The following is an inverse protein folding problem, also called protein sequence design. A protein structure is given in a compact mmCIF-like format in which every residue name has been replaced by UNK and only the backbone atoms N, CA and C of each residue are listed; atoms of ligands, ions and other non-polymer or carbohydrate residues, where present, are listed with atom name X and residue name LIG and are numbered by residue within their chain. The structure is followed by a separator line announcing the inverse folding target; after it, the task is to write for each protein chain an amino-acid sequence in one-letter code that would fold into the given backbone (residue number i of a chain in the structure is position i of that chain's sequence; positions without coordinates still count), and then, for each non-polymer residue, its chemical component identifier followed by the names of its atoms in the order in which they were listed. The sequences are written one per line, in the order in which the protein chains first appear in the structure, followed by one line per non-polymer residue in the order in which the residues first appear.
data_IF_705644264118
#
_entry.id   IF_705644264118
#
_cell.length_a   1.000
_cell.length_b   1.000
_cell.length_c   1.000
_cell.angle_alpha   90.00
_cell.angle_beta   90.00
_cell.angle_gamma   90.00
#
_symmetry.space_group_name_H-M   'P 1'
#
loop_
_entity.id
_entity.type
_entity.pdbx_description
1 polymer ?
#
# COMPACT_ATOMS: atom_id res chain seq x y z
N UNK A 1 -42.12 7.30 -4.31
CA UNK A 1 -41.12 7.38 -3.75
C UNK A 1 -40.24 6.76 -3.31
N UNK A 2 -38.76 6.78 -3.93
CA UNK A 2 -37.78 5.71 -3.29
C UNK A 2 -37.72 6.08 -1.46
N UNK A 3 -37.45 4.82 -0.47
CA UNK A 3 -37.12 4.77 0.48
C UNK A 3 -35.72 5.08 0.51
N UNK A 4 -35.67 6.65 1.38
CA UNK A 4 -34.24 7.41 1.65
C UNK A 4 -33.12 6.04 2.46
N UNK A 5 -34.13 5.53 2.99
CA UNK A 5 -33.03 4.58 3.90
C UNK A 5 -32.21 3.56 3.04
N UNK A 6 -32.64 3.64 1.65
CA UNK A 6 -31.85 2.64 1.00
C UNK A 6 -30.47 2.95 -0.14
N UNK A 7 -30.25 4.25 0.08
CA UNK A 7 -29.23 5.36 -0.37
C UNK A 7 -28.25 5.10 -0.41
N UNK A 8 -26.98 5.30 -1.00
CA UNK A 8 -25.56 4.78 -0.60
C UNK A 8 -24.82 6.41 -0.49
N UNK A 9 -23.97 6.53 0.45
CA UNK A 9 -23.33 7.65 1.35
C UNK A 9 -23.00 8.70 0.85
N UNK A 10 -22.87 8.76 -0.60
CA UNK A 10 -22.13 9.61 -1.77
C UNK A 10 -23.80 10.22 -2.02
N UNK A 11 -25.05 10.32 -1.62
CA UNK A 11 -25.98 10.44 -2.57
C UNK A 11 -26.67 11.60 -2.19
N UNK A 12 -26.57 12.86 -0.93
CA UNK A 12 -26.92 13.87 -0.73
C UNK A 12 -27.58 14.20 -2.02
N UNK A 13 -26.44 15.03 -2.78
CA UNK A 13 -26.91 15.47 -4.09
C UNK A 13 -27.70 14.76 -4.99
N UNK A 14 -27.67 13.46 -4.65
CA UNK A 14 -28.85 13.43 -6.06
C UNK A 14 -30.25 13.30 -4.88
N UNK A 15 -30.66 13.38 -3.91
CA UNK A 15 -31.67 13.75 -3.07
C UNK A 15 -32.05 15.25 -3.50
N UNK A 16 -33.25 15.54 -3.71
CA UNK A 16 -33.97 16.84 -3.78
C UNK A 16 -34.46 17.12 -2.76
N UNK A 17 -33.48 18.30 -2.22
CA UNK A 17 -33.73 18.80 -1.08
C UNK A 17 -34.97 19.62 -0.63
N UNK A 18 -36.28 19.37 0.24
CA UNK A 18 -37.65 19.54 -0.18
C UNK A 18 -37.69 20.45 0.68
N UNK A 19 -36.70 21.22 1.64
CA UNK A 19 -36.36 22.49 2.56
C UNK A 19 -35.19 23.33 2.22
N UNK A 20 -35.16 23.73 1.29
CA UNK A 20 -33.47 24.54 1.61
C UNK A 20 -33.18 25.90 2.63
N UNK A 21 -34.19 26.29 2.83
CA UNK A 21 -34.27 26.80 4.00
C UNK A 21 -33.93 26.27 5.19
N UNK A 22 -34.48 25.24 5.98
CA UNK A 22 -34.14 24.55 6.65
C UNK A 22 -32.59 23.96 6.72
N UNK A 23 -32.56 23.23 5.76
CA UNK A 23 -31.01 23.25 5.83
C UNK A 23 -30.12 23.62 5.54
N UNK A 24 -30.19 25.06 5.20
CA UNK A 24 -29.02 26.34 5.00
C UNK A 24 -28.93 26.70 6.82
N UNK A 25 -29.99 26.63 7.51
CA UNK A 25 -30.05 26.91 9.16
C UNK A 25 -29.57 25.75 9.81
N UNK A 26 -29.65 24.76 10.09
CA UNK A 26 -28.84 23.70 10.38
C UNK A 26 -27.12 23.56 9.66
N UNK A 27 -26.75 23.74 8.81
CA UNK A 27 -25.41 24.48 8.23
C UNK A 27 -24.62 25.47 9.48
N UNK A 28 -25.43 26.91 9.21
CA UNK A 28 -24.95 27.32 10.14
C UNK A 28 -25.08 27.78 11.49
N UNK A 29 -26.41 26.52 11.96
CA UNK A 29 -25.84 26.59 13.19
C UNK A 29 -25.11 25.68 13.42
N UNK A 30 -24.42 24.62 12.59
CA UNK A 30 -22.92 23.58 12.60
C UNK A 30 -21.74 24.68 12.73
N UNK A 31 -21.91 25.71 11.83
CA UNK A 31 -20.74 26.81 11.46
C UNK A 31 -20.25 27.18 12.79
N UNK A 32 -21.72 28.08 13.35
CA UNK A 32 -21.47 29.03 14.85
C UNK A 32 -21.14 28.02 15.39
N UNK A 33 -21.68 26.42 16.09
CA UNK A 33 -20.84 25.77 16.57
C UNK A 33 -19.64 25.75 16.96
N UNK A 34 -19.05 25.18 15.36
CA UNK A 34 -17.76 25.34 15.07
C UNK A 34 -16.75 26.37 15.70
N UNK A 35 -17.38 27.12 15.16
CA UNK A 35 -16.59 28.73 15.82
C UNK A 35 -16.73 29.33 16.96
N UNK A 36 -17.59 29.12 17.01
CA UNK A 36 -17.80 29.55 19.00
C UNK A 36 -17.45 28.63 19.99
N UNK A 37 -17.49 27.30 19.81
CA UNK A 37 -17.11 25.87 20.80
C UNK A 37 -16.59 25.28 20.76
N UNK A 38 -15.50 25.12 19.29
CA UNK A 38 -13.96 24.64 18.70
C UNK A 38 -14.89 23.45 18.32
N UNK A 39 -13.83 22.29 17.40
CA UNK A 39 -14.02 21.32 16.89
C UNK A 39 -14.40 20.09 17.85
N UNK A 40 -13.98 20.13 18.92
CA UNK A 40 -13.93 18.89 19.93
C UNK A 40 -15.54 18.78 20.30
N UNK A 41 -16.30 20.19 20.23
CA UNK A 41 -17.75 20.27 21.15
C UNK A 41 -18.77 20.07 19.69
N UNK A 42 -18.14 20.46 18.49
CA UNK A 42 -19.15 20.02 17.19
C UNK A 42 -18.99 18.65 17.06
N UNK A 43 -17.92 18.09 17.18
CA UNK A 43 -17.34 16.19 16.92
C UNK A 43 -18.34 15.62 18.17
N UNK A 44 -18.54 16.40 19.51
CA UNK A 44 -19.24 15.16 20.24
C UNK A 44 -20.97 15.49 19.99
N UNK A 45 -21.09 16.90 19.48
CA UNK A 45 -22.53 16.90 19.04
C UNK A 45 -23.03 16.23 17.97
N UNK A 46 -22.12 16.63 16.74
CA UNK A 46 -22.40 15.15 15.97
C UNK A 46 -22.44 13.83 16.55
N UNK A 47 -21.53 13.19 17.06
CA UNK A 47 -22.16 12.02 17.74
C UNK A 47 -22.99 11.47 18.51
N UNK A 48 -23.38 12.98 18.87
CA UNK A 48 -24.64 12.65 19.97
C UNK A 48 -25.64 12.59 19.17
N UNK A 49 -26.10 13.24 17.78
CA UNK A 49 -27.21 13.26 17.37
C UNK A 49 -27.31 12.19 16.46
N UNK A 50 -25.87 11.65 15.92
CA UNK A 50 -26.03 10.28 15.51
C UNK A 50 -26.51 9.20 16.16
N UNK A 51 -26.34 8.59 17.77
CA UNK A 51 -26.47 8.14 18.22
C UNK A 51 -28.02 8.39 18.55
N UNK A 52 -28.52 9.41 18.43
CA UNK A 52 -30.41 10.05 18.94
C UNK A 52 -30.96 9.41 17.37
N UNK A 53 -30.54 9.57 16.25
CA UNK A 53 -31.25 9.22 15.08
C UNK A 53 -31.39 8.13 15.44
N UNK A 54 -30.04 7.33 15.17
CA UNK A 54 -30.36 4.93 15.59
C UNK A 54 -30.98 4.93 16.30
N UNK A 55 -31.17 5.59 17.48
CA UNK A 55 -32.76 5.31 18.46
C UNK A 55 -33.77 5.57 17.96
N UNK A 56 -34.27 6.26 17.15
CA UNK A 56 -35.16 7.02 15.94
C UNK A 56 -35.30 5.55 15.16
N UNK A 57 -34.74 4.68 14.96
CA UNK A 57 -34.59 3.47 13.84
C UNK A 57 -34.30 4.87 12.53
N UNK A 58 -34.00 5.45 12.43
CA UNK A 58 -32.84 6.48 11.49
C UNK A 58 -32.16 5.33 10.22
N UNK A 59 -32.13 4.67 9.40
CA UNK A 59 -30.84 4.03 9.08
C UNK A 59 -29.80 4.82 8.49
N UNK A 60 -29.00 5.65 9.46
CA UNK A 60 -28.05 6.28 8.84
C UNK A 60 -27.01 5.24 8.21
N UNK A 61 -25.78 5.02 6.85
CA UNK A 61 -25.00 4.20 6.93
C UNK A 61 -23.63 4.95 8.29
N UNK A 62 -22.89 3.72 8.31
CA UNK A 62 -21.99 3.80 8.93
C UNK A 62 -21.11 4.60 8.59
N UNK A 63 -20.61 5.85 9.38
CA UNK A 63 -19.77 7.24 9.05
C UNK A 63 -18.03 6.59 8.67
N UNK A 64 -17.85 5.20 8.81
CA UNK A 64 -16.54 5.06 8.65
C UNK A 64 -16.13 5.02 6.88
N UNK A 65 -17.06 5.51 6.03
CA UNK A 65 -16.64 5.97 4.96
C UNK A 65 -16.17 7.49 4.67
N UNK A 66 -15.30 7.90 4.80
CA UNK A 66 -14.68 9.21 4.38
C UNK A 66 -15.00 9.17 3.09
N UNK A 67 -14.69 10.21 2.21
CA UNK A 67 -15.37 10.54 0.96
C UNK A 67 -14.34 10.20 -0.10
N UNK A 68 -14.89 9.83 -1.17
CA UNK A 68 -13.42 9.08 -2.13
C UNK A 68 -12.50 10.09 -2.91
N UNK A 69 -11.92 10.51 -2.18
CA UNK A 69 -10.81 12.14 -2.40
C UNK A 69 -9.90 11.53 -1.67
N UNK A 70 -8.69 12.29 -1.93
CA UNK A 70 -7.50 12.24 -0.90
C UNK A 70 -7.69 12.20 0.58
N UNK A 71 -7.51 11.67 1.02
CA UNK A 71 -7.08 12.05 2.80
C UNK A 71 -6.50 13.55 3.43
N UNK A 72 -5.12 13.04 1.95
CA UNK A 72 -4.32 14.42 2.83
C UNK A 72 -4.71 15.42 1.72
N UNK A 73 -4.91 16.75 1.97
CA UNK A 73 -5.32 17.53 0.84
C UNK A 73 -4.46 18.50 0.61
N UNK A 74 -4.25 19.21 -0.59
CA UNK A 74 -3.30 19.96 -1.24
C UNK A 74 -2.67 20.76 -0.18
N UNK A 75 -3.22 21.55 0.53
CA UNK A 75 -3.00 22.95 1.68
C UNK A 75 -2.04 22.02 2.54
N UNK A 76 -2.58 20.38 2.72
CA UNK A 76 -1.19 19.83 3.93
C UNK A 76 -0.43 18.95 3.22
N UNK A 77 -0.25 18.93 2.08
CA UNK A 77 0.62 18.36 1.27
C UNK A 77 2.31 18.57 1.54
N UNK A 78 3.10 17.90 2.23
CA UNK A 78 4.28 17.96 2.35
C UNK A 78 5.18 18.58 0.80
N UNK A 79 6.38 19.17 0.85
CA UNK A 79 6.93 19.48 -0.44
C UNK A 79 7.65 18.47 -0.90
N UNK A 80 7.55 17.73 -2.19
CA UNK A 80 8.03 17.06 -2.87
C UNK A 80 9.73 16.64 -2.18
N UNK A 81 10.17 16.39 -1.67
CA UNK A 81 11.56 16.16 -1.18
C UNK A 81 12.77 15.76 -2.25
N UNK A 82 12.68 15.10 -3.73
CA UNK A 82 13.15 14.62 -4.25
C UNK A 82 12.94 15.84 -6.02
N UNK A 83 14.18 15.35 -7.31
CA UNK A 83 13.62 15.96 -8.26
C UNK A 83 13.02 14.92 -8.71
N UNK A 84 11.57 15.08 -9.15
CA UNK A 84 10.43 14.68 -10.24
C UNK A 84 11.02 14.10 -11.32
N UNK A 85 11.69 15.08 -12.20
CA UNK A 85 11.71 14.19 -13.24
C UNK A 85 13.24 13.38 -13.71
N UNK A 86 13.90 13.32 -12.71
CA UNK A 86 14.82 12.94 -12.74
C UNK A 86 14.16 11.11 -12.52
N UNK A 87 13.72 11.41 -11.22
CA UNK A 87 13.25 10.17 -10.25
C UNK A 87 12.24 9.72 -11.40
N UNK A 88 11.17 10.50 -12.13
CA UNK A 88 10.19 10.04 -13.74
C UNK A 88 11.28 8.99 -14.67
N UNK A 89 12.41 9.89 -14.76
CA UNK A 89 13.38 9.33 -15.55
C UNK A 89 13.64 7.63 -15.16
N UNK A 90 14.32 7.39 -14.25
CA UNK A 90 14.69 6.54 -13.59
C UNK A 90 13.73 5.01 -13.46
N UNK A 91 12.31 6.02 -12.88
CA UNK A 91 11.24 4.78 -13.04
C UNK A 91 10.73 4.40 -14.10
N UNK A 92 10.67 5.17 -15.24
CA UNK A 92 11.02 4.96 -17.12
C UNK A 92 11.59 3.25 -17.13
N UNK A 93 13.14 4.01 -16.65
CA UNK A 93 13.72 2.72 -17.32
C UNK A 93 13.71 1.15 -16.62
N UNK A 94 13.50 1.72 -15.38
CA UNK A 94 12.80 0.31 -14.13
C UNK A 94 11.29 -0.47 -15.04
N UNK A 95 10.74 0.35 -15.39
CA UNK A 95 9.27 0.34 -16.22
C UNK A 95 10.00 -0.66 -17.67
N UNK A 96 10.03 -0.28 -18.16
CA UNK A 96 11.71 -0.67 -19.25
C UNK A 96 11.83 -1.98 -19.22
N UNK A 97 13.17 -2.50 -18.44
CA UNK A 97 13.91 -3.64 -18.68
C UNK A 97 12.87 -4.28 -17.79
N UNK A 98 11.97 -4.23 -16.69
CA UNK A 98 10.93 -5.13 -16.10
C UNK A 98 10.09 -5.68 -17.08
N UNK A 99 9.66 -4.71 -17.94
CA UNK A 99 8.70 -5.41 -19.56
C UNK A 99 9.68 -6.15 -19.95
N UNK A 100 10.52 -5.65 -20.68
CA UNK A 100 11.60 -6.40 -21.52
C UNK A 100 12.18 -7.42 -20.65
N UNK A 101 12.19 -8.01 -19.41
CA UNK A 101 12.72 -9.10 -18.98
C UNK A 101 11.25 -10.09 -18.64
N UNK A 102 10.20 -9.82 -18.55
CA UNK A 102 9.36 -10.68 -18.76
C UNK A 102 8.89 -11.15 -20.22
N UNK A 103 9.36 -10.31 -21.25
CA UNK A 103 9.07 -10.54 -22.75
C UNK A 103 9.71 -11.08 -23.24
N UNK A 104 11.20 -10.96 -23.12
CA UNK A 104 12.24 -12.25 -23.41
C UNK A 104 12.16 -13.55 -22.79
N UNK A 105 11.76 -13.43 -21.46
CA UNK A 105 11.25 -14.85 -20.58
C UNK A 105 10.34 -15.70 -21.41
N UNK A 106 9.51 -14.95 -22.26
CA UNK A 106 8.17 -15.37 -22.89
C UNK A 106 8.37 -15.67 -24.33
N UNK A 107 9.85 -15.90 -25.09
CA UNK A 107 10.39 -16.13 -26.71
C UNK A 107 9.77 -17.33 -26.46
N UNK A 108 9.80 -17.87 -27.73
CA UNK A 108 9.24 -19.61 -28.43
C UNK A 108 10.65 -20.47 -27.48
N UNK A 109 10.59 -21.31 -27.18
CA UNK A 109 11.39 -22.24 -26.35
C UNK A 109 12.23 -21.88 -25.07
N UNK A 110 11.24 -21.04 -24.63
CA UNK A 110 11.51 -20.71 -23.12
C UNK A 110 9.82 -20.63 -22.54
N UNK A 111 8.81 -19.85 -22.75
CA UNK A 111 7.19 -19.51 -22.42
C UNK A 111 7.55 -19.86 -20.67
N UNK A 112 8.52 -19.21 -19.76
CA UNK A 112 8.27 -19.43 -18.27
C UNK A 112 7.35 -18.74 -17.64
N UNK A 113 6.34 -17.99 -17.81
CA UNK A 113 5.70 -16.93 -17.25
C UNK A 113 5.91 -15.80 -17.60
N UNK A 114 5.32 -14.71 -16.50
CA UNK A 114 6.29 -13.48 -15.81
C UNK A 114 4.91 -12.66 -15.83
N UNK A 115 4.87 -11.56 -14.68
CA UNK A 115 3.44 -10.57 -14.88
C UNK A 115 4.23 -9.14 -15.10
N UNK A 116 3.73 -8.39 -15.73
CA UNK A 116 3.89 -7.21 -16.07
C UNK A 116 3.07 -5.68 -15.82
N UNK A 117 1.74 -6.21 -15.71
CA UNK A 117 0.71 -5.11 -14.98
C UNK A 117 1.13 -4.90 -13.62
N UNK A 118 1.58 -6.39 -12.93
CA UNK A 118 1.30 -5.95 -11.30
C UNK A 118 2.24 -4.68 -10.58
N UNK A 119 3.38 -4.77 -11.48
CA UNK A 119 4.95 -3.80 -11.53
C UNK A 119 4.38 -2.78 -11.51
N UNK A 120 3.62 -2.94 -13.06
CA UNK A 120 3.49 -1.35 -13.83
C UNK A 120 2.29 -0.55 -12.64
N UNK A 121 1.18 -1.39 -12.73
CA UNK A 121 0.36 0.09 -11.65
C UNK A 121 1.17 -0.21 -10.53
N UNK A 122 2.03 -0.55 -9.92
CA UNK A 122 2.72 -0.05 -8.68
C UNK A 122 4.41 0.57 -8.39
N UNK A 123 4.48 0.90 -9.48
CA UNK A 123 6.08 1.44 -9.77
C UNK A 123 6.28 2.30 -9.17
N UNK A 124 5.46 3.65 -9.05
CA UNK A 124 5.39 4.62 -8.54
C UNK A 124 5.30 4.70 -7.10
N UNK A 125 5.01 3.72 -6.29
CA UNK A 125 5.02 3.79 -5.06
C UNK A 125 6.24 2.98 -4.48
N UNK A 126 6.67 1.95 -5.11
CA UNK A 126 7.80 1.75 -4.82
C UNK A 126 8.74 2.35 -5.07
N UNK A 127 8.98 2.90 -6.17
CA UNK A 127 10.98 4.32 -6.37
C UNK A 127 9.89 4.85 -5.27
N UNK A 128 9.21 5.43 -5.23
CA UNK A 128 8.86 6.61 -3.87
C UNK A 128 9.47 6.14 -2.87
N UNK A 129 9.13 4.59 -2.11
CA UNK A 129 9.62 3.63 -0.86
C UNK A 129 11.36 3.63 -1.05
N UNK A 130 12.02 3.43 -2.42
CA UNK A 130 13.38 3.18 -2.63
C UNK A 130 13.99 4.75 -2.44
N UNK A 131 13.52 5.93 -2.84
CA UNK A 131 14.19 6.97 -2.98
C UNK A 131 13.99 7.93 -1.66
N UNK A 132 13.16 7.70 -1.10
CA UNK A 132 12.94 8.34 0.18
C UNK A 132 12.62 7.66 1.66
N UNK A 133 12.29 6.87 1.67
CA UNK A 133 11.65 5.77 2.63
C UNK A 133 12.58 4.50 3.73
N UNK A 134 12.96 3.60 2.21
CA UNK A 134 13.32 1.99 2.63
C UNK A 134 14.90 2.33 2.70
N UNK A 135 15.22 2.36 4.23
CA UNK A 135 16.35 2.15 4.86
C UNK A 135 16.86 0.85 4.01
N UNK A 136 18.40 0.37 4.08
CA UNK A 136 19.06 -0.78 3.70
C UNK A 136 19.37 -1.18 5.13
N UNK A 137 20.27 -2.08 4.90
CA UNK A 137 20.42 -3.42 6.14
C UNK A 137 21.86 -2.31 6.97
N UNK A 138 22.76 -1.62 6.14
CA UNK A 138 24.15 -1.11 6.85
C UNK A 138 23.01 0.50 7.29
N UNK A 139 22.13 0.89 7.31
CA UNK A 139 21.70 2.40 8.20
C UNK A 139 21.47 1.67 9.56
N UNK A 140 22.09 3.02 10.22
CA UNK A 140 22.66 3.14 11.22
C UNK A 140 21.59 2.68 12.34
N UNK A 141 20.28 2.61 12.54
CA UNK A 141 19.00 2.21 12.71
C UNK A 141 18.82 1.03 12.99
N UNK A 142 19.27 0.03 11.79
CA UNK A 142 18.79 -1.46 10.77
C UNK A 142 18.25 -0.59 9.87
N UNK A 143 18.05 -1.97 8.91
CA UNK A 143 17.21 -1.94 7.34
C UNK A 143 15.96 -2.25 8.10
N UNK A 144 14.95 -1.57 6.99
CA UNK A 144 13.70 -1.87 6.61
C UNK A 144 13.32 -3.89 6.44
N UNK A 145 12.28 -3.81 7.25
CA UNK A 145 11.99 -5.41 6.51
C UNK A 145 10.46 -4.63 5.36
N UNK A 146 10.46 -5.34 4.20
CA UNK A 146 9.85 -4.70 3.04
C UNK A 146 9.48 -6.21 2.34
N UNK A 147 8.13 -6.48 2.58
CA UNK A 147 7.23 -7.47 1.70
C UNK A 147 6.69 -7.33 0.74
N UNK A 148 7.91 -7.14 -0.40
CA UNK A 148 7.50 -7.18 -1.80
C UNK A 148 6.03 -8.41 -2.55
N UNK A 149 5.35 -7.39 -3.27
CA UNK A 149 4.28 -8.30 -3.68
C UNK A 149 4.89 -9.24 -4.72
N UNK A 150 4.73 -10.26 -4.38
CA UNK A 150 5.52 -11.16 -5.12
C UNK A 150 5.55 -11.15 -7.13
N UNK A 151 4.15 -10.99 -7.64
CA UNK A 151 4.01 -10.67 -9.14
C UNK A 151 4.94 -9.74 -9.34
N UNK A 152 5.08 -8.79 -8.52
CA UNK A 152 6.16 -7.54 -8.79
C UNK A 152 7.66 -7.47 -8.98
N UNK A 153 7.91 -8.67 -8.69
CA UNK A 153 9.54 -9.19 -9.00
C UNK A 153 10.45 -8.82 -10.06
N UNK A 154 9.61 -8.68 -10.81
CA UNK A 154 10.51 -8.35 -11.93
C UNK A 154 10.94 -6.86 -11.82
N UNK A 155 9.99 -6.09 -11.40
CA UNK A 155 10.29 -4.79 -10.84
C UNK A 155 11.80 -4.38 -10.07
N UNK A 156 11.77 -5.32 -8.67
CA UNK A 156 12.73 -5.53 -7.88
C UNK A 156 13.97 -6.12 -8.96
N UNK A 157 13.93 -6.72 -9.62
CA UNK A 157 15.13 -7.36 -10.37
C UNK A 157 15.70 -6.12 -11.89
N UNK A 158 15.10 -5.62 -12.01
CA UNK A 158 14.66 -4.07 -12.95
C UNK A 158 16.05 -3.21 -12.22
N UNK A 159 15.34 -2.88 -10.80
CA UNK A 159 15.72 -1.60 -10.34
C UNK A 159 17.04 -2.14 -9.57
N UNK A 160 17.64 -3.72 -9.21
CA UNK A 160 18.82 -4.13 -8.99
C UNK A 160 19.84 -4.41 -9.72
N UNK A 161 18.93 -4.25 -11.41
CA UNK A 161 20.04 -4.57 -12.50
C UNK A 161 20.29 -2.93 -12.92
N UNK A 162 19.73 -1.99 -12.52
CA UNK A 162 20.59 -0.53 -12.64
C UNK A 162 21.39 0.06 -11.57
N UNK A 163 21.06 -0.46 -10.84
CA UNK A 163 21.80 -0.33 -9.40
C UNK A 163 23.56 -1.46 -9.47
N UNK A 164 23.70 -2.27 -10.98
CA UNK A 164 24.86 -2.84 -10.58
C UNK A 164 24.63 -4.13 -9.87
N UNK A 165 23.85 -4.89 -9.29
CA UNK A 165 24.26 -6.35 -8.74
C UNK A 165 23.24 -6.82 -9.65
N UNK A 166 22.97 -6.70 -10.24
CA UNK A 166 22.74 -8.04 -11.66
C UNK A 166 23.39 -7.45 -12.97
N UNK A 167 24.32 -8.82 -13.46
CA UNK A 167 24.60 -8.36 -14.74
C UNK A 167 23.47 -8.92 -15.90
N UNK A 168 23.49 -8.12 -17.28
CA UNK A 168 22.58 -8.77 -18.16
C UNK A 168 21.85 -10.13 -18.55
N UNK A 169 23.14 -11.28 -18.49
CA UNK A 169 23.18 -12.71 -18.40
C UNK A 169 22.42 -13.34 -17.61
N UNK A 170 22.45 -12.64 -16.45
CA UNK A 170 21.34 -12.95 -15.37
C UNK A 170 20.07 -12.72 -15.77
N UNK A 171 19.40 -11.67 -16.03
CA UNK A 171 18.08 -11.23 -16.56
C UNK A 171 17.73 -12.10 -17.17
N UNK A 172 18.33 -12.12 -18.73
CA UNK A 172 17.84 -13.53 -19.92
C UNK A 172 18.00 -15.05 -18.78
N UNK A 173 18.42 -15.43 -18.15
CA UNK A 173 17.87 -16.29 -16.84
C UNK A 173 16.73 -16.15 -16.29
N UNK A 174 16.13 -14.99 -15.93
CA UNK A 174 14.84 -14.59 -15.54
C UNK A 174 13.81 -16.19 -15.56
N UNK A 175 13.57 -17.02 -14.37
CA UNK A 175 12.63 -18.18 -14.34
C UNK A 175 12.97 -19.60 -15.01
N UNK A 176 14.87 -19.12 -14.95
CA UNK A 176 15.82 -20.33 -15.90
C UNK A 176 16.53 -20.19 -14.63
N UNK A 177 16.22 -20.79 -13.47
CA UNK A 177 17.36 -20.88 -12.40
C UNK A 177 18.63 -22.48 -12.87
N UNK A 178 17.91 -23.04 -13.04
CA UNK A 178 18.72 -24.55 -13.69
C UNK A 178 19.14 -24.46 -14.84
N UNK A 179 18.28 -23.96 -15.75
CA UNK A 179 18.06 -24.18 -17.35
C UNK A 179 19.25 -23.24 -18.02
N UNK A 180 19.51 -22.03 -17.26
CA UNK A 180 20.00 -20.85 -17.92
C UNK A 180 21.50 -21.08 -17.55
N UNK A 181 22.87 -21.07 -18.59
CA UNK A 181 23.84 -20.93 -18.67
C UNK A 181 24.33 -20.38 -17.28
N UNK A 182 23.87 -18.92 -17.20
CA UNK A 182 24.48 -17.90 -16.68
C UNK A 182 24.12 -18.14 -15.22
N UNK A 183 23.14 -19.53 -14.77
CA UNK A 183 21.94 -19.35 -13.48
C UNK A 183 20.90 -18.09 -13.90
N UNK A 184 20.00 -17.89 -13.38
CA UNK A 184 18.92 -16.92 -12.80
C UNK A 184 18.04 -16.61 -11.61
N UNK A 185 17.13 -15.95 -12.08
CA UNK A 185 16.79 -15.21 -11.51
C UNK A 185 15.10 -16.20 -10.53
N UNK A 186 15.06 -16.12 -9.58
CA UNK A 186 13.91 -16.90 -8.87
C UNK A 186 12.42 -15.94 -9.51
N UNK A 187 11.18 -17.27 -9.98
CA UNK A 187 10.08 -16.36 -10.30
C UNK A 187 9.61 -15.16 -9.13
N UNK A 188 9.93 -15.30 -7.80
CA UNK A 188 9.51 -14.17 -6.89
C UNK A 188 10.06 -14.40 -5.25
N UNK A 189 9.87 -13.82 -4.56
CA UNK A 189 10.67 -13.73 -3.32
C UNK A 189 11.21 -15.00 -2.49
N UNK A 190 12.14 -15.53 -3.14
CA UNK A 190 12.62 -17.00 -2.31
C UNK A 190 13.60 -17.09 -1.83
N UNK A 191 14.28 -16.88 -0.69
CA UNK A 191 15.08 -16.93 -0.26
C UNK A 191 16.09 -17.94 0.08
N UNK A 192 15.19 -19.28 0.03
CA UNK A 192 16.13 -20.51 -0.45
C UNK A 192 16.86 -20.90 -1.64
N UNK A 193 16.11 -20.13 -2.51
CA UNK A 193 16.93 -19.94 -3.90
C UNK A 193 17.97 -18.80 -4.03
N UNK A 194 17.71 -17.45 -3.85
CA UNK A 194 18.66 -16.13 -3.74
C UNK A 194 18.66 -15.74 -2.62
N UNK A 195 19.80 -16.48 -1.37
CA UNK A 195 19.34 -16.31 0.13
C UNK A 195 20.24 -14.57 -0.01
N UNK A 196 20.70 -14.34 -0.81
CA UNK A 196 21.66 -13.15 -0.53
C UNK A 196 20.60 -11.76 -1.06
N UNK A 197 19.81 -12.36 -1.73
CA UNK A 197 19.08 -10.99 -2.35
C UNK A 197 17.32 -11.07 -1.98
N UNK A 198 17.31 -12.26 -1.92
CA UNK A 198 15.21 -12.02 -1.23
C UNK A 198 15.34 -13.02 0.30
N UNK A 199 14.50 -12.13 1.49
CA UNK A 199 14.54 -11.93 2.25
C UNK A 199 12.71 -12.87 2.88
N UNK A 200 11.75 -12.41 2.15
CA UNK A 200 10.58 -12.54 3.16
C UNK A 200 9.69 -13.00 1.97
N UNK A 201 9.18 -14.51 1.90
CA UNK A 201 8.24 -15.29 0.89
C UNK A 201 7.40 -14.86 0.62
N UNK A 202 6.38 -14.29 -0.46
CA UNK A 202 5.26 -13.15 -0.35
C UNK A 202 4.05 -13.99 -1.70
N UNK A 203 4.81 -14.56 -2.30
CA UNK A 203 3.54 -14.64 -3.60
C UNK A 203 2.56 -15.83 -3.26
N UNK A 204 2.73 -16.74 -1.80
CA UNK A 204 1.02 -17.46 -1.45
C UNK A 204 0.90 -15.85 -0.65
N UNK A 205 -0.57 -15.66 -1.87
CA UNK A 205 -1.47 -14.54 -0.90
C UNK A 205 -1.88 -14.49 -0.03
N UNK A 206 -1.94 -13.92 1.01
CA UNK A 206 -2.59 -13.69 2.63
C UNK A 206 -1.59 -14.44 3.45
N UNK A 207 -0.21 -14.77 3.07
CA UNK A 207 0.77 -15.04 4.45
C UNK A 207 1.46 -13.66 4.32
N UNK A 208 1.70 -12.92 3.60
CA UNK A 208 2.62 -11.89 3.26
C UNK A 208 2.19 -10.54 4.52
N UNK A 209 0.82 -10.48 4.56
CA UNK A 209 0.33 -9.69 5.70
C UNK A 209 0.16 -9.59 7.01
N UNK A 210 -0.18 -11.30 7.13
CA UNK A 210 -0.35 -11.58 8.75
C UNK A 210 1.13 -11.88 9.52
N UNK A 211 2.42 -12.40 8.37
CA UNK A 211 3.55 -12.37 8.87
C UNK A 211 4.44 -10.97 9.13
N UNK A 212 4.27 -10.28 7.86
CA UNK A 212 3.85 -8.79 8.83
C UNK A 212 3.50 -8.03 9.84
N UNK A 213 2.57 -8.26 9.91
CA UNK A 213 1.89 -7.93 11.45
C UNK A 213 2.76 -8.17 12.37
N UNK A 214 2.90 -9.73 12.79
CA UNK A 214 4.17 -11.01 13.06
C UNK A 214 5.40 -10.17 13.39
N UNK A 215 5.75 -9.66 12.16
CA UNK A 215 6.99 -9.12 12.32
C UNK A 215 7.37 -7.95 12.80
N UNK A 216 6.59 -6.94 12.81
CA UNK A 216 6.52 -5.73 13.38
C UNK A 216 6.46 -5.74 15.09
N UNK A 217 5.05 -6.66 15.61
CA UNK A 217 4.81 -7.32 17.07
C UNK A 217 6.58 -7.77 17.31
N UNK A 218 7.10 -8.60 16.66
CA UNK A 218 8.48 -9.38 16.96
C UNK A 218 9.52 -8.46 17.32
N UNK A 219 9.91 -7.41 16.14
CA UNK A 219 10.22 -5.72 16.62
C UNK A 219 10.24 -5.56 17.68
N UNK A 220 9.09 -5.31 18.10
CA UNK A 220 8.52 -4.31 19.21
C UNK A 220 8.98 -5.11 20.44
N UNK A 221 9.02 -6.51 20.24
CA UNK A 221 9.52 -7.28 21.30
C UNK A 221 10.90 -7.35 21.43
N UNK A 222 11.55 -7.33 20.69
CA UNK A 222 13.51 -7.16 20.93
C UNK A 222 13.63 -5.93 21.28
N UNK A 223 13.07 -4.78 21.25
CA UNK A 223 13.09 -3.69 21.94
C UNK A 223 12.63 -3.44 23.27
N UNK A 224 11.51 -3.89 23.04
CA UNK A 224 10.98 -4.10 24.72
C UNK A 224 11.85 -4.53 25.51
N UNK A 225 12.26 -6.04 25.32
CA UNK A 225 13.45 -7.10 26.34
C UNK A 225 14.73 -6.09 26.14
N UNK A 226 14.98 -5.23 25.51
CA UNK A 226 16.42 -5.10 25.37
C UNK A 226 17.39 -6.26 24.32
N UNK A 227 17.06 -6.73 23.75
CA UNK A 227 17.91 -7.75 22.84
C UNK A 227 18.70 -6.66 21.65
N UNK A 228 17.79 -5.83 20.75
CA UNK A 228 18.16 -5.16 20.26
C UNK A 228 17.50 -4.58 19.68
N UNK A 229 17.81 -2.76 19.84
CA UNK A 229 17.22 -1.66 19.09
C UNK A 229 16.39 -1.60 17.86
N UNK A 230 15.31 -1.70 17.53
CA UNK A 230 14.90 -2.13 16.56
C UNK A 230 13.84 -0.71 16.36
N UNK A 231 14.16 0.82 17.07
CA UNK A 231 12.84 1.73 16.81
C UNK A 231 13.20 2.63 16.02
N UNK A 232 14.07 2.17 15.13
CA UNK A 232 13.63 2.58 13.59
C UNK A 232 13.05 1.86 12.84
N UNK A 233 13.52 0.33 12.74
CA UNK A 233 12.97 -0.18 11.73
C UNK A 233 12.08 -0.04 11.53
N UNK A 234 11.24 -0.40 10.13
CA UNK A 234 9.73 -0.01 9.83
C UNK A 234 9.50 -1.72 8.57
N UNK A 235 8.46 -1.98 9.44
CA UNK A 235 8.07 -3.02 8.01
C UNK A 235 7.09 -2.52 7.41
N UNK A 236 7.26 -2.82 5.87
CA UNK A 236 6.32 -2.61 4.71
C UNK A 236 5.71 -3.72 4.43
N UNK A 237 4.34 -3.96 4.30
CA UNK A 237 4.08 -5.14 3.56
C UNK A 237 3.22 -4.21 1.98
N UNK A 238 3.20 -4.91 1.18
CA UNK A 238 2.77 -4.37 -0.37
C UNK A 238 1.81 -5.66 -0.55
N UNK A 239 0.40 -5.58 -0.47
CA UNK A 239 -0.72 -6.12 -0.86
C UNK A 239 -1.55 -6.08 -2.52
N UNK A 240 -1.97 -6.75 -2.78
CA UNK A 240 -2.88 -6.35 -3.86
C UNK A 240 -4.07 -6.29 -3.26
N UNK A 241 -4.95 -5.41 -3.83
CA UNK A 241 -6.64 -5.50 -3.32
C UNK A 241 -7.47 -6.56 -3.38
N UNK A 242 -7.14 -7.48 -4.53
CA UNK A 242 -7.69 -9.01 -4.73
C UNK A 242 -7.06 -9.82 -3.65
N UNK A 243 -5.55 -9.67 -2.71
CA UNK A 243 -5.30 -10.42 -1.78
C UNK A 243 -6.00 -10.32 -0.43
N UNK A 244 -6.84 -9.37 -0.38
CA UNK A 244 -7.52 -9.01 1.23
C UNK A 244 -8.71 -9.48 0.89
N UNK A 245 -8.58 -10.73 -0.09
CA UNK A 245 -10.29 -11.77 0.51
C UNK A 245 -9.34 -12.79 0.79
N UNK A 246 -8.43 -12.72 0.57
CA UNK A 246 -7.59 -14.34 1.68
C UNK A 246 -7.98 -13.62 3.04
N UNK A 247 -8.36 -14.85 3.91
CA UNK A 247 -8.31 -14.59 5.55
C UNK A 247 -7.15 -14.30 6.13
N UNK A 248 -6.01 -14.47 5.70
CA UNK A 248 -4.49 -14.32 7.24
C UNK A 248 -4.56 -13.16 6.44
N UNK A 249 -4.72 -12.43 5.31
CA UNK A 249 -4.90 -10.83 4.73
C UNK A 249 -5.21 -9.58 6.41
N UNK A 250 -6.17 -10.13 6.78
CA UNK A 250 -6.98 -9.52 7.13
C UNK A 250 -7.13 -9.53 8.91
N UNK A 251 -6.97 -11.23 8.90
CA UNK A 251 -7.42 -11.96 10.39
C UNK A 251 -6.20 -11.10 11.62
N UNK A 252 -5.45 -10.45 11.47
CA UNK A 252 -4.14 -10.28 12.08
C UNK A 252 -4.50 -8.41 12.01
N UNK A 253 -5.40 -7.92 11.61
CA UNK A 253 -5.27 -6.58 11.71
C UNK A 253 -5.89 -5.82 12.97
N UNK A 254 -6.34 -6.74 14.05
CA UNK A 254 -6.98 -6.30 15.38
C UNK A 254 -5.38 -6.80 15.95
N UNK A 255 -4.71 -7.31 15.52
CA UNK A 255 -3.16 -7.26 16.55
C UNK A 255 -2.18 -5.90 16.48
N UNK A 256 -2.79 -5.23 15.61
CA UNK A 256 -1.86 -4.52 15.06
C UNK A 256 -2.03 -2.68 16.15
#
# INVERSE_FOLDING_TARGET
MRDLNELPNNAIDALIDTNPEETAEWHQSFDALVKHAGPTRARYLMLSLLQHAHQQELHLPALRLTDYINTIPPEREPTFPGDEAIERRIRAYIRWNAALLVHRAQRPGIGVGGHISSFASSAALYEVGFNHFFRGKEHAGGGDQIYYQGHASPGMYSRAFLEGRFTENQLDGFRQELSHPGGGLSSYPHPRLMPDFWEFPTVSMGLGPINAVYQARFNRYLHGRGIKDTSDQRVWAFLGDGETDEPESVAALTLA
#
